data_IF_298985682519
#
_entry.id   IF_298985682519
#
_cell.length_a   1.000
_cell.length_b   1.000
_cell.length_c   1.000
_cell.angle_alpha   90.00
_cell.angle_beta   90.00
_cell.angle_gamma   90.00
#
_symmetry.space_group_name_H-M   'P 1'
#
loop_
_entity.id
_entity.type
_entity.pdbx_description
1 polymer ?
#
# COMPACT_ATOMS: atom_id res chain seq x y z
N UNK A 1 8.58 -3.84 -2.69
CA UNK A 1 8.43 -3.38 -1.40
C UNK A 1 7.57 -3.46 -0.53
N UNK A 2 5.93 -3.86 -1.62
CA UNK A 2 5.14 -4.77 -0.79
C UNK A 2 5.41 -6.08 0.16
N UNK A 3 6.32 -6.86 -0.91
CA UNK A 3 6.94 -8.06 -0.02
C UNK A 3 7.82 -7.94 1.65
N UNK A 4 7.99 -7.00 1.18
CA UNK A 4 9.08 -6.46 2.52
C UNK A 4 8.22 -6.07 3.68
N UNK A 5 6.84 -5.70 3.59
CA UNK A 5 6.02 -5.78 4.43
C UNK A 5 4.68 -6.85 5.02
N UNK A 6 5.23 -8.14 3.93
CA UNK A 6 4.38 -8.87 4.35
C UNK A 6 3.14 -8.36 3.36
N UNK A 7 2.96 -7.83 2.57
CA UNK A 7 2.13 -7.26 1.78
C UNK A 7 2.11 -7.98 0.04
N UNK A 8 0.91 -7.89 -0.38
CA UNK A 8 0.54 -8.34 -2.17
C UNK A 8 -0.66 -7.25 -2.59
N UNK A 9 -0.40 -6.56 -3.44
CA UNK A 9 -1.38 -6.00 -4.56
C UNK A 9 -2.07 -7.05 -5.14
N UNK A 10 -3.47 -6.93 -5.21
CA UNK A 10 -4.50 -7.71 -5.75
C UNK A 10 -4.82 -6.49 -7.25
N UNK A 11 -4.96 -6.74 -8.42
CA UNK A 11 -5.09 -6.65 -9.17
C UNK A 11 -6.47 -6.92 -10.00
N UNK A 12 -7.64 -5.98 -9.61
CA UNK A 12 -8.49 -6.51 -9.64
C UNK A 12 -9.37 -4.97 -10.56
N UNK A 13 -10.64 -5.09 -10.80
CA UNK A 13 -11.37 -3.27 -11.19
C UNK A 13 -10.33 -2.05 -10.15
N UNK A 14 -10.51 -2.53 -9.15
CA UNK A 14 -9.26 -1.27 -8.33
C UNK A 14 -8.23 -2.30 -7.96
N UNK A 15 -6.79 -1.10 -7.27
CA UNK A 15 -6.00 -2.95 -6.68
C UNK A 15 -5.83 -2.11 -5.58
N UNK A 16 -6.15 -2.86 -5.01
CA UNK A 16 -5.79 -3.17 -3.10
C UNK A 16 -4.23 -3.65 -2.42
N UNK A 17 -3.85 -3.24 -1.74
CA UNK A 17 -2.84 -3.63 -0.93
C UNK A 17 -3.32 -4.47 0.58
N UNK A 18 -3.20 -5.57 0.77
CA UNK A 18 -3.56 -6.90 1.67
C UNK A 18 -2.35 -7.25 1.87
N UNK A 19 -3.08 -7.86 3.32
CA UNK A 19 -1.79 -8.75 4.33
C UNK A 19 -2.34 -10.10 3.65
N UNK A 20 -1.11 -11.28 4.33
CA UNK A 20 -1.43 -12.33 3.20
C UNK A 20 -2.65 -13.26 3.90
N UNK A 21 -3.50 -12.88 4.90
CA UNK A 21 -4.49 -13.52 5.35
C UNK A 21 -5.58 -12.29 4.41
N UNK A 22 -5.39 -12.06 3.26
CA UNK A 22 -6.49 -11.40 2.35
C UNK A 22 -7.34 -10.00 3.20
N UNK A 23 -6.51 -9.36 4.33
CA UNK A 23 -6.99 -7.81 4.46
C UNK A 23 -6.75 -7.18 4.27
N UNK A 24 -7.86 -6.02 3.67
CA UNK A 24 -7.50 -4.84 2.76
C UNK A 24 -6.97 -4.28 4.23
N UNK A 25 -5.43 -3.43 3.83
CA UNK A 25 -5.08 -2.33 3.97
C UNK A 25 -4.87 -1.16 3.12
N UNK A 26 -5.17 -1.23 2.25
CA UNK A 26 -5.02 0.25 1.04
C UNK A 26 -5.90 0.16 0.25
N UNK A 27 -6.30 0.55 -0.22
CA UNK A 27 -6.52 1.16 -1.88
C UNK A 27 -5.63 1.63 -2.62
N UNK A 28 -5.40 1.37 -4.04
CA UNK A 28 -4.36 2.05 -4.43
C UNK A 28 -4.96 2.74 -6.21
N UNK A 29 -4.72 3.64 -6.38
CA UNK A 29 -5.01 4.07 -7.49
C UNK A 29 -3.80 4.63 -8.10
N UNK A 30 -3.40 3.89 -9.35
CA UNK A 30 -2.25 4.43 -10.09
C UNK A 30 -2.96 5.08 -11.59
N UNK A 31 -2.49 5.95 -11.67
CA UNK A 31 -2.77 6.77 -12.83
C UNK A 31 -1.14 7.42 -13.65
N UNK A 32 -1.67 7.48 -14.47
CA UNK A 32 0.08 7.39 -15.72
C UNK A 32 0.83 8.82 -15.08
N UNK A 33 0.34 9.59 -14.16
CA UNK A 33 1.06 10.98 -14.01
C UNK A 33 1.12 10.93 -12.08
N UNK A 34 0.47 9.87 -11.17
CA UNK A 34 0.49 10.00 -10.39
C UNK A 34 -0.02 8.42 -9.50
N UNK A 35 0.57 7.97 -8.28
CA UNK A 35 0.06 7.05 -7.31
C UNK A 35 -0.47 7.27 -6.19
N UNK A 36 -2.08 7.08 -5.81
CA UNK A 36 -2.42 7.44 -4.84
C UNK A 36 -2.86 6.28 -3.99
N UNK A 37 -2.84 6.45 -2.31
CA UNK A 37 -2.21 5.03 -1.91
C UNK A 37 -3.27 5.68 -0.48
N UNK A 38 -4.45 5.23 -0.48
CA UNK A 38 -5.33 5.28 0.94
C UNK A 38 -5.68 4.21 1.93
N UNK A 39 -4.89 4.19 3.07
CA UNK A 39 -5.02 3.35 3.81
C UNK A 39 -6.33 3.59 4.99
N UNK A 40 -6.21 2.50 5.43
CA UNK A 40 -7.23 2.21 6.52
C UNK A 40 -7.58 2.74 7.45
N UNK A 41 -8.04 3.00 8.37
CA UNK A 41 -7.77 3.22 9.31
C UNK A 41 -7.55 2.33 10.58
N UNK A 42 -7.82 1.09 10.42
CA UNK A 42 -7.91 -0.55 11.25
C UNK A 42 -6.61 -0.68 11.28
N UNK A 43 -5.87 -0.52 9.92
CA UNK A 43 -4.55 -0.72 9.71
C UNK A 43 -3.21 -0.16 10.81
N UNK A 44 -3.00 -0.53 11.70
CA UNK A 44 -1.86 -0.59 12.47
C UNK A 44 -0.77 0.01 12.25
N UNK A 45 0.27 -0.53 11.47
CA UNK A 45 1.40 -0.61 10.59
C UNK A 45 1.33 0.98 9.60
N UNK A 46 0.20 1.96 9.70
CA UNK A 46 0.65 3.16 8.93
C UNK A 46 1.50 4.17 8.61
N UNK A 47 2.08 4.17 9.80
CA UNK A 47 3.33 5.02 9.98
C UNK A 47 4.35 4.29 9.22
N UNK A 48 5.21 3.69 10.36
CA UNK A 48 6.13 2.78 9.48
C UNK A 48 5.91 2.75 7.94
N UNK A 49 4.53 2.33 7.11
CA UNK A 49 4.59 2.10 5.68
C UNK A 49 5.00 3.52 5.29
N UNK A 50 3.76 4.38 5.88
CA UNK A 50 4.38 6.08 5.16
C UNK A 50 5.82 6.53 5.52
N UNK A 51 6.65 5.79 6.32
CA UNK A 51 8.12 6.68 6.58
C UNK A 51 8.71 5.68 5.68
N UNK A 52 8.51 4.65 5.21
CA UNK A 52 9.23 4.01 4.34
C UNK A 52 9.17 4.03 2.68
N UNK A 53 7.56 4.32 2.49
CA UNK A 53 7.22 5.33 1.35
C UNK A 53 7.77 6.49 1.08
N UNK A 54 8.28 7.17 2.16
CA UNK A 54 9.01 8.23 2.18
C UNK A 54 10.38 7.98 1.72
N UNK A 55 10.95 7.18 2.56
CA UNK A 55 12.45 6.91 2.19
C UNK A 55 12.46 6.45 0.96
N UNK A 56 11.69 4.98 0.22
CA UNK A 56 11.86 4.82 -1.16
C UNK A 56 11.92 5.77 -1.79
N UNK A 57 11.22 7.22 -2.02
CA UNK A 57 11.21 7.94 -2.83
C UNK A 57 11.94 9.30 -3.27
N UNK A 58 13.33 9.02 -2.09
CA UNK A 58 14.40 9.89 -1.89
C UNK A 58 15.71 9.77 -3.36
N UNK A 59 15.96 10.78 -3.95
CA UNK A 59 16.70 10.37 -5.00
C UNK A 59 18.01 9.88 -4.70
#
# INVERSE_FOLDING_TARGET
>A
MAERFGTYVEYGAYPHLKLPDDTEIAAVQDWTNATLVFLRPSYEGKEALIEAVAQALKP
#
